data_IF_878051561279
#
_entry.id   IF_878051561279
#
_cell.length_a   1.000
_cell.length_b   1.000
_cell.length_c   1.000
_cell.angle_alpha   90.00
_cell.angle_beta   90.00
_cell.angle_gamma   90.00
#
_symmetry.space_group_name_H-M   'P 1'
#
loop_
_entity.id
_entity.type
_entity.pdbx_description
1 polymer ?
#
# COMPACT_ATOMS: atom_id res chain seq x y z
N UNK A 1 2.22 -9.58 -20.10
CA UNK A 1 2.85 -8.50 -19.94
C UNK A 1 2.07 -7.68 -19.11
N UNK A 2 2.65 -7.52 -17.57
CA UNK A 2 2.04 -6.62 -16.85
C UNK A 2 1.36 -5.39 -17.46
N UNK A 3 -0.16 -4.82 -17.08
CA UNK A 3 -0.09 -3.46 -17.02
C UNK A 3 0.73 -2.75 -15.89
N UNK A 4 0.66 -3.11 -14.90
CA UNK A 4 0.91 -2.06 -13.40
C UNK A 4 1.68 -3.09 -13.10
N UNK A 5 2.37 -2.74 -12.31
CA UNK A 5 2.91 -3.33 -10.78
C UNK A 5 3.25 -2.16 -9.50
N UNK A 6 2.24 -2.97 -8.41
CA UNK A 6 1.71 -2.20 -7.37
C UNK A 6 2.91 -3.03 -6.01
N UNK A 7 3.67 -2.24 -5.80
CA UNK A 7 5.13 -2.00 -4.76
C UNK A 7 4.24 -2.20 -3.01
N UNK A 8 4.12 -3.51 -2.74
CA UNK A 8 3.68 -3.51 -1.15
C UNK A 8 2.38 -4.11 -0.95
N UNK A 9 2.07 -5.12 -0.27
CA UNK A 9 0.96 -6.11 -0.01
C UNK A 9 0.12 -5.45 0.85
N UNK A 10 0.02 -4.22 1.53
CA UNK A 10 -0.78 -3.57 2.64
C UNK A 10 -1.79 -3.45 2.08
N UNK A 11 -2.99 -2.82 2.86
CA UNK A 11 -4.25 -2.68 2.78
C UNK A 11 -4.13 -1.54 1.70
N UNK A 12 -3.64 -0.83 1.58
CA UNK A 12 -3.33 0.10 0.17
C UNK A 12 -3.03 -0.37 -1.26
N UNK A 13 -2.16 -1.45 -1.12
CA UNK A 13 -1.44 -1.40 -1.93
C UNK A 13 -2.70 -2.87 -2.99
N UNK A 14 -3.03 -3.76 -1.76
CA UNK A 14 -3.78 -4.59 -2.08
C UNK A 14 -5.52 -4.39 -2.85
N UNK A 15 -5.85 -2.92 -1.57
CA UNK A 15 -7.27 -2.38 -2.25
C UNK A 15 -6.64 -1.58 -4.10
N UNK A 16 -5.85 -1.01 -4.02
CA UNK A 16 -5.37 -0.79 -5.42
C UNK A 16 -5.21 -2.05 -6.48
N UNK A 17 -4.87 -2.94 -5.94
CA UNK A 17 -4.36 -4.46 -6.73
C UNK A 17 -5.92 -4.64 -7.56
N UNK A 18 -6.71 -4.67 -6.47
CA UNK A 18 -8.06 -5.21 -6.79
C UNK A 18 -8.95 -4.23 -7.53
N UNK A 19 -9.04 -2.89 -7.19
CA UNK A 19 -9.59 -1.95 -8.38
C UNK A 19 -8.86 -2.21 -9.80
N UNK A 20 -7.51 -2.12 -10.37
CA UNK A 20 -7.22 -2.12 -11.27
C UNK A 20 -7.32 -3.58 -12.10
N UNK A 21 -7.48 -4.90 -11.18
CA UNK A 21 -8.12 -6.02 -11.82
C UNK A 21 -9.53 -5.63 -11.95
N UNK A 22 -10.49 -5.20 -11.38
CA UNK A 22 -11.75 -5.02 -11.69
C UNK A 22 -11.93 -4.31 -13.27
N UNK A 23 -11.09 -3.30 -13.18
CA UNK A 23 -10.87 -2.42 -14.49
C UNK A 23 -10.19 -3.33 -15.48
N UNK A 24 -10.16 -4.27 -15.83
CA UNK A 24 -9.63 -5.24 -16.85
C UNK A 24 -7.88 -5.20 -16.64
N UNK A 25 -6.93 -4.96 -15.83
CA UNK A 25 -5.82 -4.81 -16.12
C UNK A 25 -5.18 -6.15 -15.56
N UNK A 26 -4.11 -6.08 -16.19
CA UNK A 26 -3.40 -7.19 -15.68
C UNK A 26 -2.07 -6.74 -14.32
N UNK A 27 -2.33 -7.13 -13.38
CA UNK A 27 -1.58 -6.29 -12.25
C UNK A 27 -0.96 -7.63 -11.32
N UNK A 28 0.68 -7.29 -11.35
CA UNK A 28 1.52 -8.18 -10.50
C UNK A 28 1.79 -7.44 -9.12
N UNK A 29 1.36 -8.04 -8.11
CA UNK A 29 2.14 -7.16 -6.78
C UNK A 29 3.48 -7.90 -6.56
N UNK A 30 4.67 -7.36 -5.79
CA UNK A 30 5.58 -6.99 -5.03
C UNK A 30 5.60 -6.93 -4.14
N UNK A 31 6.28 -8.01 -2.54
CA UNK A 31 6.27 -7.56 -1.74
C UNK A 31 6.89 -8.44 -0.55
N UNK A 32 7.98 -8.26 -0.10
CA UNK A 32 8.82 -9.19 0.84
C UNK A 32 8.10 -10.31 1.60
N UNK A 33 6.77 -10.33 1.57
CA UNK A 33 5.90 -11.16 2.12
C UNK A 33 4.67 -11.31 1.47
N UNK A 34 3.98 -12.98 1.96
CA UNK A 34 2.42 -12.42 0.87
C UNK A 34 1.61 -11.70 1.28
N UNK A 35 0.44 -11.53 0.45
CA UNK A 35 -0.94 -11.07 1.15
C UNK A 35 -1.47 -11.45 1.82
N UNK A 36 -1.15 -12.34 2.70
CA UNK A 36 -1.98 -13.29 4.03
C UNK A 36 -0.75 -12.95 5.22
N UNK A 37 0.47 -12.07 4.79
CA UNK A 37 1.56 -11.99 5.89
C UNK A 37 1.10 -10.62 7.02
N UNK A 38 0.80 -10.57 8.21
CA UNK A 38 0.87 -9.46 8.79
C UNK A 38 0.88 -8.12 8.85
N UNK A 39 0.30 -7.17 8.32
CA UNK A 39 1.27 -5.65 8.11
C UNK A 39 0.62 -5.20 9.47
N UNK A 40 2.27 -4.55 10.12
CA UNK A 40 1.98 -3.75 11.02
C UNK A 40 1.75 -2.53 10.40
N UNK A 41 0.99 -1.83 11.59
CA UNK A 41 0.49 -0.10 11.32
C UNK A 41 1.29 0.61 11.13
N UNK A 42 1.59 0.86 10.18
CA UNK A 42 2.54 2.50 10.04
C UNK A 42 1.74 3.53 10.08
N UNK A 43 1.63 4.37 11.14
CA UNK A 43 1.29 5.63 11.34
C UNK A 43 1.63 6.69 10.54
N UNK A 44 1.35 7.74 9.64
CA UNK A 44 2.14 8.72 8.65
C UNK A 44 1.39 10.15 9.41
N UNK A 45 1.93 11.29 9.81
CA UNK A 45 1.42 12.10 10.31
C UNK A 45 2.35 13.61 9.31
N UNK A 46 1.41 14.44 8.90
CA UNK A 46 1.91 15.59 7.98
C UNK A 46 2.49 16.40 8.85
N UNK A 47 3.63 17.51 8.44
CA UNK A 47 4.53 17.94 9.01
C UNK A 47 3.90 18.51 9.80
N UNK A 48 2.69 19.99 9.66
CA UNK A 48 1.88 20.70 9.71
C UNK A 48 0.92 19.84 10.92
N UNK A 49 1.09 18.57 10.92
CA UNK A 49 0.18 18.09 12.03
C UNK A 49 0.64 17.59 13.57
N UNK A 50 2.09 17.93 13.65
CA UNK A 50 2.57 17.50 14.74
C UNK A 50 2.45 18.41 15.48
N UNK A 51 2.06 17.95 17.23
CA UNK A 51 2.12 19.24 17.79
C UNK A 51 3.87 19.57 17.96
N UNK A 52 3.64 20.98 18.19
CA UNK A 52 4.56 22.15 18.28
C UNK A 52 5.73 20.99 19.49
N UNK A 53 6.51 21.20 18.91
CA UNK A 53 7.97 20.93 19.98
C UNK A 53 7.76 21.08 21.33
N UNK A 54 7.14 20.50 22.07
CA UNK A 54 7.17 20.88 23.73
C UNK A 54 8.99 20.71 24.16
N UNK A 55 9.85 21.72 24.75
CA UNK A 55 11.18 21.00 25.09
C UNK A 55 10.96 21.55 26.84
#
# INVERSE_FOLDING_TARGET
MDDVIVLGAGPAGLALAAALCDAGLTVTGVAPGGPDTPWPNTYGIWEDELPSAEL
#
